data_IF_245940763154
#
_entry.id   IF_245940763154
#
_cell.length_a   1.000
_cell.length_b   1.000
_cell.length_c   1.000
_cell.angle_alpha   90.00
_cell.angle_beta   90.00
_cell.angle_gamma   90.00
#
_symmetry.space_group_name_H-M   'P 1'
#
loop_
_entity.id
_entity.type
_entity.pdbx_description
1 polymer ?
#
# COMPACT_ATOMS: atom_id res chain seq x y z
N UNK A 1 -54.74 -49.50 13.24
CA UNK A 1 -53.20 -48.74 13.74
C UNK A 1 -53.20 -47.50 12.65
N UNK A 2 -53.47 -46.23 12.37
CA UNK A 2 -52.74 -45.18 12.21
C UNK A 2 -51.36 -45.42 10.84
N UNK A 3 -51.58 -44.98 9.62
CA UNK A 3 -52.10 -43.93 8.91
C UNK A 3 -51.53 -43.33 7.95
N UNK A 4 -51.87 -42.55 6.79
CA UNK A 4 -51.33 -42.60 5.37
C UNK A 4 -50.21 -41.73 5.15
N UNK A 5 -49.61 -42.13 3.95
CA UNK A 5 -48.76 -41.08 2.85
C UNK A 5 -47.80 -41.75 1.99
N UNK A 6 -47.60 -41.82 0.79
CA UNK A 6 -47.52 -41.25 -0.37
C UNK A 6 -46.31 -41.45 -1.12
N UNK A 7 -47.24 -41.77 -2.37
CA UNK A 7 -46.09 -41.84 -3.80
C UNK A 7 -45.59 -40.85 -4.49
N UNK A 8 -44.43 -41.16 -5.23
CA UNK A 8 -43.21 -40.20 -6.01
C UNK A 8 -42.43 -39.59 -5.74
N UNK A 9 -41.07 -39.78 -6.20
CA UNK A 9 -41.13 -40.23 -7.99
C UNK A 9 -39.75 -40.26 -8.16
N UNK A 10 -39.14 -40.88 -9.08
CA UNK A 10 -37.64 -41.23 -10.04
C UNK A 10 -36.99 -40.45 -9.99
N UNK A 11 -35.59 -41.20 -9.48
CA UNK A 11 -34.20 -40.36 -9.95
C UNK A 11 -34.44 -40.79 -11.97
N UNK A 12 -34.26 -38.63 -12.10
CA UNK A 12 -33.74 -38.28 -13.31
C UNK A 12 -32.62 -37.89 -13.34
N UNK A 13 -31.30 -38.90 -13.79
CA UNK A 13 -30.37 -38.52 -14.16
C UNK A 13 -30.38 -37.96 -15.57
N UNK A 14 -30.05 -36.35 -15.38
CA UNK A 14 -30.08 -35.75 -16.75
C UNK A 14 -28.53 -35.05 -16.84
N UNK A 15 -27.27 -35.83 -17.62
CA UNK A 15 -26.13 -35.22 -17.79
C UNK A 15 -26.36 -34.05 -19.01
N UNK A 16 -25.92 -32.68 -18.15
CA UNK A 16 -25.60 -31.98 -19.17
C UNK A 16 -24.24 -31.75 -19.51
N UNK A 17 -23.90 -31.88 -20.28
CA UNK A 17 -22.36 -31.66 -21.12
C UNK A 17 -22.20 -30.17 -21.30
N UNK A 18 -21.34 -29.18 -20.44
CA UNK A 18 -20.79 -28.12 -21.31
C UNK A 18 -21.94 -26.64 -20.66
N UNK A 19 -21.12 -25.74 -19.53
CA UNK A 19 -21.04 -24.55 -19.44
C UNK A 19 -19.54 -24.32 -18.80
N UNK A 20 -18.62 -23.79 -18.81
CA UNK A 20 -17.72 -23.43 -18.69
C UNK A 20 -18.30 -22.16 -17.83
N UNK A 21 -18.68 -22.10 -15.96
CA UNK A 21 -19.01 -21.04 -15.09
C UNK A 21 -17.85 -20.84 -14.24
N UNK A 22 -17.01 -19.93 -14.65
CA UNK A 22 -15.86 -20.02 -13.70
C UNK A 22 -16.85 -19.36 -12.46
N UNK A 23 -16.05 -20.50 -11.81
CA UNK A 23 -15.14 -18.77 -10.19
C UNK A 23 -16.35 -18.99 -8.88
N UNK A 24 -17.45 -19.63 -9.06
CA UNK A 24 -18.55 -19.64 -7.60
C UNK A 24 -19.02 -21.19 -7.17
N UNK A 25 -18.23 -22.45 -7.15
CA UNK A 25 -18.36 -23.29 -6.65
C UNK A 25 -18.15 -23.44 -4.99
N UNK A 26 -19.67 -23.56 -4.06
CA UNK A 26 -19.54 -23.83 -2.87
C UNK A 26 -18.70 -25.22 -2.61
N UNK A 27 -17.19 -24.97 -1.79
CA UNK A 27 -16.93 -26.42 -1.05
C UNK A 27 -17.81 -26.42 0.35
N UNK A 28 -18.92 -26.86 0.27
CA UNK A 28 -19.40 -26.91 1.63
C UNK A 28 -18.96 -28.49 2.15
N UNK A 29 -17.75 -28.99 2.95
CA UNK A 29 -17.51 -30.10 3.24
C UNK A 29 -16.87 -29.54 4.40
N UNK A 30 -17.59 -30.55 5.84
CA UNK A 30 -17.10 -29.98 6.87
C UNK A 30 -15.72 -30.63 7.48
N UNK A 31 -15.16 -29.73 8.62
CA UNK A 31 -14.61 -30.01 9.85
C UNK A 31 -13.59 -29.42 10.85
N UNK A 32 -14.07 -28.72 11.71
CA UNK A 32 -12.68 -28.51 13.04
C UNK A 32 -12.02 -27.01 12.49
N UNK A 33 -12.79 -25.85 13.58
CA UNK A 33 -11.89 -25.04 14.67
C UNK A 33 -10.56 -24.71 14.01
N UNK A 34 -10.63 -23.30 13.73
CA UNK A 34 -8.99 -22.61 13.83
C UNK A 34 -8.71 -22.18 12.58
N UNK A 35 -9.34 -22.29 11.51
CA UNK A 35 -9.21 -21.39 10.77
C UNK A 35 -9.22 -19.77 10.42
N UNK A 36 -8.48 -19.21 11.63
CA UNK A 36 -8.27 -18.00 11.52
C UNK A 36 -7.59 -17.93 9.71
N UNK A 37 -8.38 -16.55 9.37
CA UNK A 37 -8.57 -16.43 7.88
C UNK A 37 -7.06 -15.29 8.29
N UNK A 38 -6.44 -15.65 8.48
CA UNK A 38 -4.93 -15.09 7.77
C UNK A 38 -5.62 -14.40 6.36
N UNK A 39 -5.60 -14.26 5.80
CA UNK A 39 -6.27 -13.22 4.21
C UNK A 39 -4.97 -13.34 3.99
N UNK A 40 -3.97 -13.90 3.41
CA UNK A 40 -3.32 -14.46 2.51
C UNK A 40 -3.76 -14.02 1.48
N UNK A 41 -4.10 -13.19 0.75
CA UNK A 41 -4.90 -13.03 -0.26
C UNK A 41 -3.59 -13.04 -1.09
N UNK A 42 -2.94 -14.19 -1.79
CA UNK A 42 -2.30 -14.17 -2.92
C UNK A 42 -2.61 -13.64 -4.04
N UNK A 43 -2.25 -12.15 -4.01
CA UNK A 43 -2.92 -11.23 -5.03
C UNK A 43 -1.63 -10.84 -5.82
N UNK A 44 -2.10 -10.87 -6.75
CA UNK A 44 -0.60 -10.37 -8.17
C UNK A 44 0.54 -10.42 -8.42
N UNK A 45 1.03 -10.96 -9.54
CA UNK A 45 2.63 -10.72 -9.33
C UNK A 45 3.04 -9.50 -9.72
N UNK A 46 2.45 -8.02 -9.03
CA UNK A 46 2.94 -7.21 -9.24
C UNK A 46 3.83 -6.79 -8.13
N UNK A 47 5.58 -6.88 -7.69
CA UNK A 47 5.86 -6.65 -6.59
C UNK A 47 5.35 -5.73 -5.77
N UNK A 48 4.60 -5.85 -4.55
CA UNK A 48 3.95 -4.45 -4.05
C UNK A 48 5.04 -4.12 -3.32
N UNK A 49 5.18 -2.49 -3.41
CA UNK A 49 6.32 -2.12 -2.56
C UNK A 49 5.93 -2.36 -0.99
N UNK A 50 6.88 -2.88 -0.02
CA UNK A 50 6.85 -3.04 1.19
C UNK A 50 7.14 -1.70 2.05
N UNK A 51 6.59 -1.86 3.35
CA UNK A 51 7.26 -1.19 4.50
C UNK A 51 8.64 -0.69 4.53
N UNK A 52 9.39 -1.56 4.07
CA UNK A 52 10.67 -1.45 4.44
C UNK A 52 11.30 -0.85 3.25
N UNK A 53 10.83 -1.10 1.92
CA UNK A 53 11.05 -0.13 0.89
C UNK A 53 10.36 1.10 0.84
N UNK A 54 9.66 1.10 1.48
CA UNK A 54 9.41 2.57 1.37
C UNK A 54 10.55 3.59 2.83
N UNK A 55 10.52 2.95 3.81
CA UNK A 55 11.64 3.26 4.81
C UNK A 55 13.03 3.83 4.01
N UNK A 56 13.40 2.75 3.16
CA UNK A 56 14.74 2.78 2.47
C UNK A 56 14.02 3.76 1.30
N UNK A 57 13.04 3.86 0.33
CA UNK A 57 13.23 5.43 -0.29
C UNK A 57 13.32 6.93 0.68
N UNK A 58 12.49 6.83 1.61
CA UNK A 58 12.39 7.63 2.68
C UNK A 58 13.93 7.79 3.30
N UNK A 59 14.66 7.40 3.46
CA UNK A 59 16.23 7.19 4.34
C UNK A 59 17.33 7.37 3.21
N UNK A 60 16.97 7.15 2.01
CA UNK A 60 17.47 7.66 0.74
C UNK A 60 17.15 9.24 0.46
N UNK A 61 16.58 9.88 0.40
CA UNK A 61 15.74 10.88 0.43
C UNK A 61 16.65 12.26 1.83
N UNK A 62 16.72 10.94 3.30
CA UNK A 62 17.00 11.81 4.03
C UNK A 62 18.47 11.97 3.83
N UNK A 63 19.43 10.96 3.34
CA UNK A 63 20.82 10.82 2.95
C UNK A 63 21.06 12.15 1.53
N UNK A 64 20.12 12.15 1.14
CA UNK A 64 19.87 13.15 0.06
C UNK A 64 20.28 14.61 0.64
N UNK A 65 19.11 14.59 1.65
CA UNK A 65 18.79 15.76 2.02
C UNK A 65 20.42 16.30 3.05
N UNK A 66 20.98 15.77 3.66
CA UNK A 66 22.02 15.82 4.30
C UNK A 66 23.93 15.87 4.05
N UNK A 67 23.46 15.33 2.45
CA UNK A 67 24.54 15.51 1.33
C UNK A 67 24.78 16.81 0.98
N UNK A 68 23.45 17.05 0.94
CA UNK A 68 23.06 18.73 -0.24
C UNK A 68 23.53 19.37 0.60
N UNK A 69 24.02 20.93 -0.64
CA UNK A 69 25.05 21.70 0.02
C UNK A 69 23.97 22.80 -0.16
N UNK A 70 22.61 22.60 0.92
CA UNK A 70 21.80 23.36 1.71
C UNK A 70 22.54 23.78 2.99
N UNK A 71 21.91 25.46 3.49
CA UNK A 71 22.36 25.54 4.94
C UNK A 71 21.75 24.56 6.20
N UNK A 72 22.29 24.90 7.09
CA UNK A 72 21.88 24.17 8.35
C UNK A 72 20.33 24.06 8.19
N UNK A 73 19.35 25.47 9.10
CA UNK A 73 18.33 25.22 9.08
C UNK A 73 17.44 24.51 7.87
N UNK A 74 17.89 25.13 6.34
CA UNK A 74 17.38 24.05 5.21
C UNK A 74 17.35 22.58 5.58
N UNK A 75 18.31 22.04 5.79
CA UNK A 75 18.45 20.29 6.30
C UNK A 75 17.57 20.66 7.59
N UNK A 76 17.64 20.64 8.65
CA UNK A 76 16.88 20.49 9.58
C UNK A 76 15.14 20.47 9.42
N UNK A 77 14.67 21.82 8.92
CA UNK A 77 13.45 21.58 8.43
C UNK A 77 13.15 20.36 7.42
N UNK A 78 13.91 20.19 6.38
CA UNK A 78 13.19 18.99 5.91
C UNK A 78 13.37 17.80 6.62
N UNK A 79 14.44 17.53 7.60
CA UNK A 79 14.33 16.78 8.53
C UNK A 79 13.56 16.33 9.65
N UNK A 80 12.93 17.27 9.69
CA UNK A 80 11.88 17.44 11.00
C UNK A 80 10.59 17.26 10.32
N UNK A 81 10.25 17.11 9.04
CA UNK A 81 9.64 16.30 8.29
C UNK A 81 9.44 15.05 7.88
N UNK A 82 10.51 14.91 7.59
CA UNK A 82 11.17 13.37 6.89
C UNK A 82 11.60 11.99 8.34
N UNK A 83 11.94 12.64 8.96
CA UNK A 83 11.83 11.63 10.36
C UNK A 83 10.97 10.97 10.56
N UNK A 84 9.54 12.19 11.05
CA UNK A 84 8.22 11.06 11.73
C UNK A 84 7.57 10.41 10.69
N UNK A 85 7.61 10.82 8.89
CA UNK A 85 6.91 9.81 8.21
C UNK A 85 7.84 8.49 7.98
N UNK A 86 9.08 8.42 8.20
CA UNK A 86 10.09 7.43 8.05
C UNK A 86 9.32 6.50 9.46
N UNK A 87 9.82 7.06 10.57
CA UNK A 87 9.17 6.68 12.00
C UNK A 87 7.53 5.98 11.68
N UNK A 88 6.86 6.45 10.91
CA UNK A 88 5.56 5.89 10.94
C UNK A 88 5.36 4.97 9.97
N UNK A 89 6.40 5.42 9.12
CA UNK A 89 6.00 4.28 7.50
C UNK A 89 6.97 2.62 8.57
N UNK A 90 8.05 2.88 9.35
CA UNK A 90 8.34 1.62 9.83
C UNK A 90 7.49 0.52 10.42
N UNK A 91 6.43 1.26 11.04
CA UNK A 91 5.49 0.42 12.04
C UNK A 91 4.72 -0.14 11.50
N UNK A 92 4.66 -1.67 12.12
CA UNK A 92 3.51 -2.90 12.11
C UNK A 92 2.62 -2.20 11.61
N UNK A 93 1.77 -1.32 12.07
CA UNK A 93 0.98 -0.44 11.60
C UNK A 93 0.55 0.75 10.92
N UNK A 94 1.20 1.45 10.04
CA UNK A 94 1.80 2.25 9.41
C UNK A 94 0.41 3.32 9.36
N UNK A 95 0.36 4.37 9.83
CA UNK A 95 -0.46 5.11 9.49
C UNK A 95 -0.16 6.19 7.99
N UNK A 96 -0.62 5.53 7.33
CA UNK A 96 -0.02 6.23 5.12
C UNK A 96 -0.61 7.73 5.14
N UNK A 97 -1.79 8.01 6.23
CA UNK A 97 -2.01 9.93 5.96
C UNK A 97 -1.32 10.10 6.73
N UNK A 98 -0.62 9.57 7.94
CA UNK A 98 0.35 11.28 8.61
C UNK A 98 1.15 10.67 7.83
N UNK A 99 1.59 9.50 7.37
CA UNK A 99 3.02 9.82 6.35
C UNK A 99 2.65 10.44 5.14
N UNK A 100 1.75 10.76 4.38
CA UNK A 100 1.34 11.44 3.49
C UNK A 100 1.27 13.12 3.65
N UNK A 101 1.15 13.17 5.14
CA UNK A 101 0.88 14.68 5.65
C UNK A 101 2.36 15.34 5.94
N UNK A 102 3.08 14.11 6.64
CA UNK A 102 4.58 14.69 6.43
C UNK A 102 5.30 14.97 5.43
N UNK A 103 5.02 14.25 4.08
CA UNK A 103 5.76 14.39 3.03
C UNK A 103 5.17 15.24 1.87
N UNK A 104 3.70 15.68 2.47
CA UNK A 104 3.48 16.96 1.68
C UNK A 104 4.09 17.92 2.55
N UNK A 105 4.68 18.72 3.80
CA UNK A 105 5.47 19.41 4.03
C UNK A 105 6.97 19.30 3.42
N UNK A 106 7.27 18.03 3.42
CA UNK A 106 8.63 17.76 2.71
C UNK A 106 8.84 18.21 0.97
N UNK A 107 7.62 17.94 0.68
CA UNK A 107 7.11 18.57 -0.82
C UNK A 107 7.39 19.87 -0.99
N UNK A 108 6.27 20.78 -0.02
CA UNK A 108 6.37 21.91 -0.35
C UNK A 108 7.33 22.82 -0.10
N UNK A 109 8.65 22.23 1.09
CA UNK A 109 9.44 22.87 1.36
C UNK A 109 10.53 22.66 -0.02
N UNK A 110 10.47 21.44 -0.78
CA UNK A 110 11.34 20.99 -1.73
C UNK A 110 10.92 21.92 -3.19
N UNK A 111 9.43 22.28 -3.14
CA UNK A 111 9.08 23.35 -3.93
C UNK A 111 10.05 24.38 -4.02
N UNK A 112 10.03 24.86 -2.54
CA UNK A 112 10.47 26.85 -2.43
C UNK A 112 11.80 26.98 -2.78
N UNK A 113 12.77 25.48 -2.13
CA UNK A 113 14.02 25.40 -2.73
C UNK A 113 14.58 24.98 -3.96
N UNK A 114 13.78 24.61 -5.18
CA UNK A 114 13.89 24.34 -6.42
C UNK A 114 13.98 25.25 -6.98
N UNK A 115 13.52 26.31 -6.36
CA UNK A 115 13.04 27.75 -7.10
C UNK A 115 14.34 28.97 -6.56
N UNK A 116 15.28 28.57 -5.27
CA UNK A 116 15.96 29.29 -4.82
C UNK A 116 17.56 28.57 -5.09
N UNK A 117 17.82 27.66 -5.44
CA UNK A 117 18.97 27.05 -5.36
C UNK A 117 19.61 25.70 -6.71
N UNK A 118 20.46 25.57 -7.03
CA UNK A 118 20.41 23.95 -8.18
C UNK A 118 20.96 23.16 -6.76
N UNK A 119 21.34 23.12 -5.76
CA UNK A 119 21.50 22.17 -4.76
C UNK A 119 19.94 21.49 -4.41
N UNK A 120 18.63 22.98 -4.44
CA UNK A 120 17.53 22.72 -4.51
C UNK A 120 16.93 21.72 -5.47
N UNK A 121 17.09 21.71 -6.44
CA UNK A 121 16.87 21.56 -7.66
C UNK A 121 16.80 19.99 -8.02
N UNK A 122 18.58 19.30 -7.37
CA UNK A 122 18.93 18.51 -7.68
C UNK A 122 17.85 17.82 -6.70
N UNK A 123 17.79 18.35 -5.71
CA UNK A 123 17.18 17.49 -4.13
C UNK A 123 15.76 17.15 -4.88
N UNK A 124 14.93 18.01 -5.01
CA UNK A 124 13.64 18.41 -5.78
C UNK A 124 13.50 16.63 -6.59
N UNK A 125 14.78 17.12 -7.52
CA UNK A 125 14.71 15.47 -8.18
C UNK A 125 14.38 14.42 -7.62
N UNK A 126 15.25 14.30 -6.72
CA UNK A 126 15.42 13.07 -5.92
C UNK A 126 14.09 13.12 -5.21
N UNK A 127 13.25 13.90 -4.68
CA UNK A 127 12.51 13.51 -3.75
C UNK A 127 10.92 13.62 -4.73
N UNK A 128 10.94 13.77 -5.80
CA UNK A 128 9.83 13.37 -6.66
C UNK A 128 10.20 11.95 -7.36
N UNK A 129 11.51 11.60 -7.42
CA UNK A 129 11.75 9.66 -7.44
C UNK A 129 11.53 9.08 -6.74
N UNK A 130 12.06 9.41 -5.09
CA UNK A 130 11.26 8.42 -4.24
C UNK A 130 9.80 8.66 -3.86
N UNK A 131 8.99 9.97 -4.25
CA UNK A 131 7.67 10.26 -3.87
C UNK A 131 6.58 9.67 -4.90
N UNK A 132 7.31 9.30 -6.30
CA UNK A 132 6.65 8.34 -7.46
C UNK A 132 6.64 6.87 -6.78
N UNK A 133 8.31 6.43 -6.23
CA UNK A 133 8.54 4.97 -5.77
C UNK A 133 7.32 4.69 -4.73
N UNK A 134 7.04 5.43 -4.12
CA UNK A 134 6.25 5.41 -2.74
C UNK A 134 4.90 5.46 -2.93
N UNK A 135 3.76 5.99 -4.12
CA UNK A 135 2.77 6.16 -4.37
C UNK A 135 1.89 4.90 -4.59
N UNK A 136 2.41 4.39 -4.97
CA UNK A 136 1.56 2.82 -5.04
C UNK A 136 1.03 2.18 -3.52
N UNK A 137 2.42 2.29 -2.45
CA UNK A 137 2.09 2.27 -0.96
C UNK A 137 1.13 3.61 -0.60
N UNK A 138 1.36 4.46 -0.74
CA UNK A 138 0.26 5.46 -0.05
C UNK A 138 -1.44 5.16 -0.80
N UNK A 139 -1.22 4.90 -1.92
CA UNK A 139 -2.83 4.66 -1.82
C UNK A 139 -3.69 6.36 -2.17
N UNK A 140 -4.41 6.78 -1.37
CA UNK A 140 -5.05 7.53 -1.56
C UNK A 140 -4.29 8.59 -1.05
N UNK A 141 -3.50 8.63 -0.08
CA UNK A 141 -2.51 9.48 0.82
C UNK A 141 -1.75 9.89 -0.55
N UNK A 142 -1.48 9.45 -1.48
CA UNK A 142 -0.57 10.04 -2.79
C UNK A 142 -0.98 11.50 -3.24
N UNK A 143 -2.42 11.84 -3.35
CA UNK A 143 -2.75 13.02 -3.20
C UNK A 143 -2.41 14.02 -2.75
N UNK A 144 -2.06 13.84 -0.89
CA UNK A 144 -1.33 15.00 0.22
C UNK A 144 -0.23 15.48 -0.70
N UNK A 145 0.71 14.60 -1.44
CA UNK A 145 2.07 15.24 -2.14
C UNK A 145 1.47 15.38 -3.28
N UNK A 146 0.74 15.40 -4.24
CA UNK A 146 0.67 16.19 -5.44
C UNK A 146 0.26 14.65 -6.50
N UNK A 147 0.69 13.67 -5.72
CA UNK A 147 0.42 12.48 -6.72
C UNK A 147 -0.53 12.07 -6.81
#
# INVERSE_FOLDING_TARGET
MLGKKQPEQPSQSQSISGVNLTGSAIQQGQAGRDLQQSQSSKLDTQQQITNTDVVKQLENLETAVKAASLTPDEKDELLDYLRPAKREASKEEPNKDLVGQNLKQVNETLKTMKETTEAGKSLWQTGQEVFQAITPWLGVAAKLIGM
#
